data_IF_747307480446
#
_entry.id   IF_747307480446
#
_cell.length_a   1.000
_cell.length_b   1.000
_cell.length_c   1.000
_cell.angle_alpha   90.00
_cell.angle_beta   90.00
_cell.angle_gamma   90.00
#
_symmetry.space_group_name_H-M   'P 1'
#
loop_
_entity.id
_entity.type
_entity.pdbx_description
1 polymer ?
#
# COMPACT_ATOMS: atom_id res chain seq x y z
N UNK A 1 29.49 5.67 15.26
CA UNK A 1 30.41 5.99 15.74
C UNK A 1 31.43 7.27 15.41
N UNK A 2 31.19 8.08 14.55
CA UNK A 2 31.98 9.23 13.93
C UNK A 2 31.50 10.54 15.23
N UNK A 3 30.30 10.51 15.63
CA UNK A 3 29.45 11.19 16.07
C UNK A 3 29.80 11.21 17.50
N UNK A 4 30.52 10.56 18.25
CA UNK A 4 31.02 9.82 19.84
C UNK A 4 32.11 10.04 19.73
N UNK A 5 33.59 10.32 18.39
CA UNK A 5 34.81 10.55 18.85
C UNK A 5 35.21 11.78 18.71
N UNK A 6 34.22 12.57 17.83
CA UNK A 6 34.64 14.20 18.40
C UNK A 6 33.30 14.71 19.13
N UNK A 7 32.79 14.90 20.60
CA UNK A 7 32.47 16.28 20.91
C UNK A 7 32.76 17.41 20.38
N UNK A 8 32.11 18.16 19.57
CA UNK A 8 32.33 19.57 19.05
C UNK A 8 32.78 20.22 19.95
N UNK A 9 31.62 20.06 21.23
CA UNK A 9 31.89 21.09 22.75
C UNK A 9 32.94 20.84 23.85
N UNK A 10 33.64 20.21 23.42
CA UNK A 10 34.99 20.26 24.43
C UNK A 10 35.71 20.57 23.93
N UNK A 11 35.94 21.79 25.54
CA UNK A 11 36.99 23.08 24.87
C UNK A 11 38.59 22.20 25.82
N UNK A 12 38.65 20.99 26.27
CA UNK A 12 39.92 20.22 26.51
C UNK A 12 39.89 18.80 26.15
N UNK A 13 41.13 18.68 25.52
CA UNK A 13 41.35 17.43 24.81
C UNK A 13 42.34 16.74 25.69
N UNK A 14 41.87 15.52 26.56
CA UNK A 14 42.27 14.74 27.19
C UNK A 14 43.23 13.71 26.74
N UNK A 15 44.54 13.58 28.06
CA UNK A 15 45.29 12.49 27.07
C UNK A 15 44.88 11.24 26.09
N UNK A 16 43.38 10.98 27.48
CA UNK A 16 42.61 9.38 26.45
C UNK A 16 41.88 9.85 24.92
N UNK A 17 41.58 11.27 25.18
CA UNK A 17 40.96 11.05 23.54
C UNK A 17 41.99 11.33 22.32
N UNK A 18 43.50 11.60 22.85
CA UNK A 18 44.26 11.66 21.58
C UNK A 18 44.88 9.95 21.85
N UNK A 19 45.06 9.17 22.53
CA UNK A 19 45.37 7.95 22.40
C UNK A 19 44.08 7.03 21.64
N UNK A 20 42.29 7.25 21.84
CA UNK A 20 41.75 7.20 20.86
C UNK A 20 41.57 7.00 19.60
N UNK A 21 42.59 8.77 19.57
CA UNK A 21 42.18 9.30 17.86
C UNK A 21 43.33 8.45 17.52
N UNK A 22 44.39 7.79 18.27
CA UNK A 22 45.60 7.77 17.64
C UNK A 22 45.30 5.89 17.16
N UNK A 23 44.72 5.17 17.84
CA UNK A 23 44.00 3.91 17.57
C UNK A 23 43.13 3.69 16.66
N UNK A 24 42.26 4.97 16.34
CA UNK A 24 41.52 4.97 15.05
C UNK A 24 42.28 5.13 14.12
N UNK A 25 43.34 5.96 13.72
CA UNK A 25 44.26 6.19 13.45
C UNK A 25 44.92 4.64 12.53
N UNK A 26 45.44 4.10 13.54
CA UNK A 26 46.04 2.49 13.53
C UNK A 26 44.99 1.94 13.14
N UNK A 27 43.84 1.43 13.50
CA UNK A 27 43.20 0.81 12.49
C UNK A 27 42.72 1.01 10.99
N UNK A 28 42.70 2.69 10.66
CA UNK A 28 42.66 3.03 9.48
C UNK A 28 43.89 2.81 8.50
N UNK A 29 44.72 2.41 9.02
CA UNK A 29 46.01 2.44 8.05
C UNK A 29 46.20 0.70 8.12
N UNK A 30 45.83 0.08 9.02
CA UNK A 30 46.18 -1.53 8.92
C UNK A 30 44.89 -1.80 7.70
N UNK A 31 43.85 -0.66 7.12
CA UNK A 31 42.66 -1.27 6.53
C UNK A 31 41.54 -2.21 6.75
N UNK A 32 41.72 -2.08 8.43
CA UNK A 32 40.61 -2.51 9.04
C UNK A 32 39.83 -1.31 9.39
N UNK A 33 38.71 -0.86 8.13
CA UNK A 33 37.02 0.06 8.52
C UNK A 33 36.33 -0.51 9.43
N UNK A 34 36.29 -0.10 10.77
CA UNK A 34 35.06 -0.48 11.31
C UNK A 34 33.98 -0.60 10.57
N UNK A 35 32.81 -1.17 10.74
CA UNK A 35 32.01 -1.11 10.29
C UNK A 35 31.08 0.06 10.44
N UNK A 36 30.69 1.17 9.26
CA UNK A 36 30.56 2.03 9.35
C UNK A 36 29.07 2.54 9.44
N UNK A 37 28.41 1.90 9.06
CA UNK A 37 27.13 1.44 9.32
C UNK A 37 26.06 0.49 9.82
N UNK A 38 24.78 0.93 10.40
CA UNK A 38 24.31 -0.36 10.79
C UNK A 38 23.73 -1.31 9.70
N UNK A 39 23.71 -0.88 8.63
CA UNK A 39 23.68 -1.52 7.31
C UNK A 39 24.21 -2.99 7.09
N UNK A 40 25.94 -2.10 7.41
CA UNK A 40 26.81 -3.45 7.37
C UNK A 40 27.10 -4.51 7.92
N UNK A 41 27.01 -3.92 9.62
CA UNK A 41 26.94 -4.78 10.53
C UNK A 41 25.61 -5.78 9.82
N UNK A 42 24.42 -5.69 9.84
CA UNK A 42 23.46 -6.40 9.06
C UNK A 42 23.75 -7.18 7.90
N UNK A 43 24.55 -6.79 7.21
CA UNK A 43 24.85 -8.04 6.23
C UNK A 43 26.05 -8.49 6.74
N UNK A 44 27.26 -8.33 7.54
CA UNK A 44 27.86 -9.12 8.10
C UNK A 44 27.18 -10.57 8.57
N UNK A 45 26.22 -10.09 9.38
CA UNK A 45 25.81 -10.90 10.21
C UNK A 45 24.55 -11.99 9.24
N UNK A 46 24.15 -11.40 8.05
CA UNK A 46 23.46 -11.48 7.55
C UNK A 46 24.06 -12.87 6.43
N UNK A 47 25.36 -12.71 6.26
CA UNK A 47 26.72 -13.57 5.51
C UNK A 47 26.82 -14.71 6.72
N UNK A 48 26.68 -14.16 7.92
CA UNK A 48 26.77 -15.83 8.67
C UNK A 48 25.80 -16.70 9.59
N UNK A 49 24.65 -16.82 8.43
CA UNK A 49 23.47 -17.70 9.10
C UNK A 49 23.43 -18.49 10.10
N UNK A 50 24.38 -19.34 10.48
CA UNK A 50 25.08 -20.34 11.19
C UNK A 50 25.23 -19.60 12.43
N UNK A 51 25.82 -17.88 12.70
CA UNK A 51 25.87 -17.68 13.93
C UNK A 51 24.51 -17.18 14.36
N UNK A 52 23.95 -16.30 13.45
CA UNK A 52 22.50 -16.01 13.72
C UNK A 52 21.58 -16.83 14.01
N UNK A 53 20.94 -18.46 13.38
CA UNK A 53 20.56 -19.78 13.79
C UNK A 53 21.24 -19.75 15.58
N UNK A 54 22.06 -19.90 16.13
CA UNK A 54 22.83 -19.88 17.28
C UNK A 54 22.29 -19.40 18.84
N UNK A 55 21.52 -18.13 18.49
CA UNK A 55 20.57 -17.38 19.55
C UNK A 55 19.41 -18.00 19.34
N UNK A 56 19.09 -19.21 20.71
CA UNK A 56 18.36 -19.36 20.76
C UNK A 56 17.07 -18.14 21.08
N UNK A 57 16.15 -17.69 20.79
CA UNK A 57 14.96 -16.88 21.42
C UNK A 57 14.58 -17.27 22.64
N UNK A 58 15.35 -17.01 23.81
CA UNK A 58 14.49 -16.88 24.78
C UNK A 58 13.33 -16.18 24.92
N UNK A 59 12.09 -16.37 25.53
CA UNK A 59 11.10 -15.33 25.93
C UNK A 59 11.40 -14.91 27.36
N UNK A 60 11.10 -13.37 27.41
CA UNK A 60 11.16 -13.12 28.50
C UNK A 60 9.70 -13.81 29.30
N UNK A 61 9.76 -13.37 30.84
CA UNK A 61 8.45 -14.20 31.40
C UNK A 61 7.72 -12.99 31.19
N UNK A 62 7.52 -11.84 31.10
CA UNK A 62 6.66 -11.21 30.72
C UNK A 62 6.07 -11.43 28.91
N UNK A 63 6.60 -11.40 28.61
CA UNK A 63 5.95 -12.30 26.97
C UNK A 63 5.44 -13.62 27.46
N UNK A 64 5.88 -14.32 28.17
CA UNK A 64 5.29 -16.02 27.95
C UNK A 64 3.73 -15.26 28.83
N UNK A 65 3.58 -14.27 29.95
CA UNK A 65 2.56 -14.28 30.15
C UNK A 65 1.44 -13.53 29.94
N UNK A 66 1.72 -12.44 28.59
CA UNK A 66 1.54 -12.25 27.18
C UNK A 66 0.82 -13.22 26.43
N UNK A 67 1.49 -14.05 26.13
CA UNK A 67 1.17 -15.01 25.18
C UNK A 67 -0.38 -16.24 26.33
N UNK A 68 0.36 -16.88 27.06
CA UNK A 68 -0.88 -17.06 28.28
C UNK A 68 -1.48 -16.55 28.38
N UNK A 69 -2.24 -15.01 28.44
CA UNK A 69 -3.27 -14.13 28.39
C UNK A 69 -4.17 -14.06 27.00
N UNK A 70 -3.54 -14.03 25.57
CA UNK A 70 -4.38 -13.93 24.51
C UNK A 70 -3.86 -15.61 23.53
N UNK A 71 -3.36 -16.80 24.45
CA UNK A 71 -3.58 -18.04 23.64
C UNK A 71 -5.10 -17.93 23.27
N UNK A 72 -5.87 -18.14 24.35
CA UNK A 72 -7.36 -18.47 23.92
C UNK A 72 -8.17 -17.36 22.81
N UNK A 73 -7.46 -16.31 22.39
CA UNK A 73 -7.91 -15.19 22.02
C UNK A 73 -7.71 -15.00 20.15
N UNK A 74 -8.96 -14.83 20.02
CA UNK A 74 -8.74 -14.96 18.45
C UNK A 74 -8.07 -14.02 17.88
N UNK A 75 -6.55 -13.86 17.37
CA UNK A 75 -5.88 -12.77 16.95
C UNK A 75 -6.83 -12.21 15.78
N UNK A 76 -7.33 -10.95 15.68
CA UNK A 76 -8.13 -10.11 14.67
C UNK A 76 -7.23 -10.20 13.17
N UNK A 77 -7.74 -10.58 12.22
CA UNK A 77 -7.06 -10.59 11.06
C UNK A 77 -6.87 -8.87 10.49
N UNK A 78 -5.83 -8.52 10.14
CA UNK A 78 -5.52 -7.42 9.38
C UNK A 78 -6.88 -6.64 8.33
N UNK A 79 -7.11 -5.85 8.67
CA UNK A 79 -8.79 -5.49 7.97
C UNK A 79 -8.25 -4.45 6.65
N UNK A 80 -7.71 -4.75 5.24
CA UNK A 80 -7.56 -4.18 4.05
C UNK A 80 -8.99 -3.08 3.94
N UNK A 81 -8.41 -1.71 4.08
CA UNK A 81 -8.73 -0.39 3.83
C UNK A 81 -9.73 -0.62 2.41
N UNK A 82 -9.09 -1.11 1.81
CA UNK A 82 -9.54 -1.30 -0.23
C UNK A 82 -10.85 -2.38 -0.11
N UNK A 83 -10.20 -3.28 0.57
CA UNK A 83 -11.37 -4.41 0.53
C UNK A 83 -12.99 -4.11 1.24
N UNK A 84 -12.45 -3.81 2.16
CA UNK A 84 -13.39 -2.85 3.08
C UNK A 84 -14.46 -1.57 2.67
N UNK A 85 -13.74 -1.05 2.19
CA UNK A 85 -14.31 0.12 0.97
C UNK A 85 -15.35 -0.39 0.19
N UNK A 86 -14.72 -1.60 -0.77
CA UNK A 86 -15.17 -2.14 -2.09
C UNK A 86 -16.69 -3.15 -1.41
N UNK A 87 -16.11 -3.69 -0.34
CA UNK A 87 -17.54 -4.46 0.71
C UNK A 87 -18.65 -3.47 0.66
N UNK A 88 -18.41 -2.09 1.47
CA UNK A 88 -19.44 -1.10 1.81
C UNK A 88 -20.16 -0.81 0.44
N UNK A 89 -19.08 -0.60 -0.75
CA UNK A 89 -19.97 -0.07 -2.01
C UNK A 89 -20.64 -1.11 -2.61
N UNK A 90 -20.76 -2.49 -2.46
CA UNK A 90 -21.96 -3.87 -2.43
C UNK A 90 -23.11 -3.75 -1.56
N UNK A 91 -22.62 -3.28 -0.59
CA UNK A 91 -23.14 -3.24 0.42
C UNK A 91 -24.82 -2.53 0.31
N UNK A 92 -26.10 -3.61 0.58
CA UNK A 92 -27.45 -2.61 0.35
C UNK A 92 -27.80 -3.15 2.02
N UNK A 93 -28.59 -2.30 2.67
CA UNK A 93 -29.89 -2.80 3.29
C UNK A 93 -28.60 -2.35 4.70
N UNK A 94 -27.64 -1.99 4.62
CA UNK A 94 -26.92 -2.24 5.93
C UNK A 94 -26.42 -4.47 6.17
N UNK A 95 -26.69 -4.64 5.30
CA UNK A 95 -26.36 -6.27 4.83
C UNK A 95 -24.55 -6.48 4.47
N UNK A 96 -23.74 -5.90 5.86
CA UNK A 96 -22.67 -6.33 5.21
C UNK A 96 -21.95 -7.40 5.30
N UNK A 97 -22.41 -8.48 5.71
CA UNK A 97 -22.14 -9.93 5.81
C UNK A 97 -22.22 -10.68 4.30
N UNK A 98 -23.82 -10.25 3.99
CA UNK A 98 -23.96 -10.93 2.67
C UNK A 98 -22.69 -10.69 1.64
N UNK A 99 -22.41 -8.93 1.83
CA UNK A 99 -21.56 -8.33 0.75
C UNK A 99 -20.43 -9.06 0.86
N UNK A 100 -19.70 -9.06 2.35
CA UNK A 100 -18.37 -10.13 2.15
C UNK A 100 -18.25 -10.84 2.03
N UNK A 101 -19.43 -12.05 2.01
CA UNK A 101 -19.91 -13.58 1.57
C UNK A 101 -19.15 -13.33 -0.24
N UNK A 102 -20.17 -12.40 -1.02
CA UNK A 102 -20.14 -12.24 -2.39
C UNK A 102 -18.95 -11.59 -2.42
N UNK A 103 -18.16 -10.73 -2.05
CA UNK A 103 -16.65 -9.98 -2.61
C UNK A 103 -16.00 -11.70 -2.25
N UNK A 104 -16.01 -12.49 -1.40
CA UNK A 104 -15.32 -13.20 -1.14
C UNK A 104 -15.07 -14.28 -2.19
N UNK A 105 -16.17 -14.99 -2.45
CA UNK A 105 -16.95 -15.77 -3.88
C UNK A 105 -16.02 -15.28 -4.97
N UNK A 106 -16.44 -14.03 -5.16
CA UNK A 106 -15.81 -13.30 -6.43
C UNK A 106 -14.15 -13.18 -6.50
N UNK A 107 -13.41 -13.15 -5.19
CA UNK A 107 -11.97 -12.96 -5.26
C UNK A 107 -11.43 -14.69 -5.46
N UNK A 108 -12.10 -15.83 -5.05
CA UNK A 108 -11.92 -16.78 -5.08
C UNK A 108 -11.95 -17.35 -6.40
N UNK A 109 -13.19 -16.90 -7.07
CA UNK A 109 -13.13 -17.17 -8.62
C UNK A 109 -12.03 -16.53 -9.47
N UNK A 110 -11.61 -15.46 -9.20
CA UNK A 110 -10.55 -14.49 -9.68
C UNK A 110 -9.36 -15.68 -9.75
N UNK A 111 -9.10 -15.94 -8.13
CA UNK A 111 -7.77 -16.71 -8.00
C UNK A 111 -7.53 -18.10 -8.50
N UNK A 112 -8.77 -19.23 -9.28
CA UNK A 112 -9.14 -19.79 -9.77
C UNK A 112 -8.42 -19.89 -10.95
N UNK A 113 -8.80 -18.49 -11.63
CA UNK A 113 -8.30 -18.18 -13.23
C UNK A 113 -7.30 -17.82 -13.44
N UNK A 114 -6.62 -16.59 -12.32
CA UNK A 114 -5.46 -15.99 -12.43
C UNK A 114 -4.27 -16.91 -11.82
N UNK A 115 -4.70 -17.81 -11.14
CA UNK A 115 -3.73 -18.33 -10.28
C UNK A 115 -2.67 -17.53 -9.11
N UNK A 116 -2.95 -16.38 -8.62
CA UNK A 116 -2.11 -15.23 -8.13
C UNK A 116 -3.03 -14.87 -7.30
N UNK A 117 -2.40 -14.10 -5.97
CA UNK A 117 -3.16 -13.51 -5.34
C UNK A 117 -4.27 -12.39 -6.15
N UNK A 118 -5.25 -12.75 -5.21
CA UNK A 118 -7.08 -11.84 -5.85
C UNK A 118 -6.65 -10.82 -5.24
N UNK A 119 -6.39 -10.33 -4.09
CA UNK A 119 -5.86 -9.05 -3.73
C UNK A 119 -5.06 -8.55 -4.44
N UNK A 120 -3.98 -8.65 -4.84
CA UNK A 120 -3.07 -7.94 -5.74
C UNK A 120 -3.28 -7.41 -6.86
N UNK A 121 -4.06 -8.85 -7.45
CA UNK A 121 -4.77 -8.67 -8.62
C UNK A 121 -5.76 -7.57 -8.53
N UNK A 122 -6.50 -7.13 -7.60
CA UNK A 122 -7.92 -6.05 -7.36
C UNK A 122 -7.03 -4.85 -7.40
N UNK A 123 -5.72 -4.68 -6.34
CA UNK A 123 -4.84 -3.46 -6.32
C UNK A 123 -4.66 -3.05 -7.83
N UNK A 124 -3.86 -3.96 -8.49
CA UNK A 124 -3.09 -3.85 -9.94
C UNK A 124 -4.63 -3.24 -10.73
N UNK A 125 -5.43 -3.62 -10.87
CA UNK A 125 -6.46 -3.52 -11.25
C UNK A 125 -7.51 -2.39 -10.79
N UNK A 126 -7.91 -1.80 -9.80
CA UNK A 126 -7.91 -0.92 -9.19
C UNK A 126 -6.84 0.27 -9.80
N UNK A 127 -5.35 0.68 -9.88
CA UNK A 127 -4.93 1.17 -9.86
C UNK A 127 -5.00 1.51 -11.89
N UNK A 128 -4.64 0.31 -12.33
CA UNK A 128 -4.55 0.83 -14.03
C UNK A 128 -6.23 1.47 -13.93
N UNK A 129 -7.18 1.42 -13.67
CA UNK A 129 -8.59 1.77 -13.80
C UNK A 129 -8.82 2.93 -13.38
N UNK A 130 -7.99 3.29 -12.25
CA UNK A 130 -8.59 4.49 -11.58
C UNK A 130 -8.51 6.06 -12.38
N UNK A 131 -8.91 6.85 -12.13
CA UNK A 131 -8.91 8.36 -12.74
C UNK A 131 -7.97 8.71 -12.04
N UNK A 132 -7.27 9.75 -12.70
CA UNK A 132 -6.60 10.64 -11.94
C UNK A 132 -7.13 12.39 -11.87
N UNK A 133 -8.35 12.20 -12.67
CA UNK A 133 -8.92 13.60 -12.67
C UNK A 133 -10.40 12.99 -12.62
N UNK A 134 -11.45 14.66 -11.81
CA UNK A 134 -12.40 14.25 -12.05
C UNK A 134 -12.83 15.71 -12.34
N UNK A 135 -14.05 15.95 -13.35
CA UNK A 135 -14.42 17.32 -13.39
C UNK A 135 -15.68 17.68 -12.49
N UNK A 136 -15.45 18.72 -12.07
CA UNK A 136 -16.25 19.90 -11.27
C UNK A 136 -17.05 20.90 -11.52
N UNK A 137 -18.24 20.85 -11.60
CA UNK A 137 -18.84 22.41 -11.93
C UNK A 137 -18.54 23.52 -11.47
N UNK A 138 -17.79 24.56 -11.48
CA UNK A 138 -17.51 25.77 -10.63
C UNK A 138 -18.79 26.38 -11.25
N UNK A 139 -19.40 27.33 -9.92
CA UNK A 139 -20.99 28.03 -10.14
C UNK A 139 -20.18 29.11 -10.21
N UNK A 140 -20.59 30.14 -11.39
CA UNK A 140 -19.61 31.50 -11.35
C UNK A 140 -20.50 33.04 -11.51
N UNK A 141 -21.95 32.62 -10.71
CA UNK A 141 -23.16 33.43 -10.40
C UNK A 141 -23.51 33.65 -11.40
N UNK A 142 -23.68 34.98 -12.39
CA UNK A 142 -24.27 35.58 -13.28
C UNK A 142 -23.81 34.74 -14.43
N UNK A 143 -22.34 33.92 -14.99
CA UNK A 143 -22.17 33.98 -16.01
C UNK A 143 -22.10 32.34 -16.07
N UNK A 144 -21.68 31.44 -17.40
CA UNK A 144 -22.03 30.29 -17.72
C UNK A 144 -21.46 29.33 -16.65
N UNK A 145 -21.57 28.86 -15.67
CA UNK A 145 -21.04 27.44 -15.35
C UNK A 145 -19.89 27.03 -15.83
N UNK A 146 -18.54 26.44 -15.26
CA UNK A 146 -17.61 26.30 -16.20
C UNK A 146 -17.21 24.74 -15.16
N UNK A 147 -16.82 23.90 -15.90
CA UNK A 147 -16.20 22.39 -15.62
C UNK A 147 -15.04 22.45 -15.24
N UNK A 148 -14.45 22.33 -14.36
CA UNK A 148 -13.07 22.49 -14.19
C UNK A 148 -12.56 20.69 -13.36
N UNK A 149 -11.43 20.67 -14.22
CA UNK A 149 -10.66 19.34 -13.94
C UNK A 149 -9.75 19.54 -12.71
N UNK A 150 -10.68 18.40 -11.52
CA UNK A 150 -9.69 18.20 -10.11
C UNK A 150 -9.51 17.20 -9.97
N UNK A 151 -8.11 17.54 -9.42
CA UNK A 151 -7.37 15.59 -9.10
C UNK A 151 -7.78 15.03 -8.03
N UNK A 152 -7.82 14.32 -7.92
CA UNK A 152 -8.25 13.08 -7.05
C UNK A 152 -7.30 12.20 -6.18
N UNK A 153 -7.38 11.93 -5.22
CA UNK A 153 -6.39 11.00 -4.25
C UNK A 153 -7.01 9.80 -4.23
N UNK A 154 -5.36 9.26 -3.73
CA UNK A 154 -5.80 7.79 -4.08
C UNK A 154 -7.13 6.81 -3.33
N UNK A 155 -7.77 7.14 -2.11
CA UNK A 155 -9.01 6.85 -1.76
C UNK A 155 -10.32 6.90 -2.76
N UNK A 156 -9.84 8.50 -3.75
CA UNK A 156 -11.06 8.85 -4.48
C UNK A 156 -11.25 7.92 -5.53
N UNK A 157 -9.80 7.87 -6.78
CA UNK A 157 -9.54 7.37 -7.25
C UNK A 157 -10.04 5.83 -7.02
N UNK A 158 -9.63 4.59 -6.13
CA UNK A 158 -10.09 3.77 -5.86
C UNK A 158 -11.84 3.17 -6.05
N UNK A 159 -12.42 4.45 -5.58
CA UNK A 159 -14.17 4.64 -5.50
C UNK A 159 -14.42 5.00 -6.62
N UNK A 160 -13.75 5.62 -7.30
CA UNK A 160 -14.50 5.97 -9.23
C UNK A 160 -14.06 4.10 -9.81
N UNK A 161 -13.02 3.33 -9.73
CA UNK A 161 -12.52 2.57 -10.23
C UNK A 161 -13.86 1.56 -9.56
N UNK A 162 -14.11 1.07 -8.47
CA UNK A 162 -14.72 0.04 -8.01
C UNK A 162 -16.26 0.51 -8.86
N UNK A 163 -16.97 1.24 -8.18
CA UNK A 163 -17.89 1.94 -8.82
C UNK A 163 -18.12 1.35 -10.71
N UNK A 164 -17.23 1.42 -11.37
CA UNK A 164 -16.54 1.25 -12.30
C UNK A 164 -17.04 -0.16 -12.82
N UNK A 165 -16.01 -0.68 -11.94
CA UNK A 165 -16.07 -2.51 -12.35
C UNK A 165 -18.05 -2.78 -11.62
N UNK A 166 -18.37 -2.56 -10.73
CA UNK A 166 -19.57 -2.76 -10.17
C UNK A 166 -20.85 -2.77 -11.21
N UNK A 167 -20.87 -1.43 -12.12
CA UNK A 167 -21.58 -1.07 -13.06
C UNK A 167 -21.45 -1.98 -14.48
N UNK A 168 -20.08 -2.17 -14.93
CA UNK A 168 -19.54 -3.55 -15.74
C UNK A 168 -20.60 -5.10 -15.06
N UNK A 169 -20.06 -5.29 -13.90
CA UNK A 169 -20.72 -6.62 -13.21
C UNK A 169 -22.24 -6.26 -13.80
N UNK A 170 -23.20 -5.39 -13.11
CA UNK A 170 -24.30 -5.33 -13.62
C UNK A 170 -24.89 -5.52 -15.01
N UNK A 171 -23.85 -5.37 -16.09
CA UNK A 171 -23.97 -5.44 -17.59
C UNK A 171 -24.42 -7.19 -17.95
N UNK A 172 -23.18 -7.58 -17.10
CA UNK A 172 -22.97 -9.02 -17.35
C UNK A 172 -24.44 -9.95 -17.26
N UNK A 173 -24.73 -10.86 -18.47
CA UNK A 173 -25.38 -12.22 -18.15
C UNK A 173 -25.76 -12.99 -17.13
N UNK A 174 -24.38 -13.56 -16.01
CA UNK A 174 -24.47 -14.35 -15.34
C UNK A 174 -25.61 -14.23 -14.37
N UNK A 175 -26.27 -15.18 -14.07
CA UNK A 175 -27.15 -15.48 -13.14
C UNK A 175 -26.51 -14.81 -11.47
N UNK A 176 -25.29 -15.59 -11.15
CA UNK A 176 -25.13 -15.17 -9.69
C UNK A 176 -23.90 -13.44 -9.73
N UNK A 177 -24.37 -12.58 -9.13
CA UNK A 177 -23.77 -11.46 -8.76
C UNK A 177 -21.96 -11.75 -8.48
N UNK A 178 -21.78 -13.05 -7.99
CA UNK A 178 -20.50 -12.99 -7.02
C UNK A 178 -19.48 -13.45 -8.75
N UNK A 179 -20.41 -14.08 -9.69
CA UNK A 179 -19.47 -14.60 -11.33
C UNK A 179 -19.29 -13.20 -12.05
N UNK A 180 -20.72 -12.20 -11.99
CA UNK A 180 -20.41 -11.27 -12.51
C UNK A 180 -19.44 -10.36 -12.19
N UNK A 181 -19.28 -10.19 -10.88
CA UNK A 181 -18.57 -9.51 -10.61
C UNK A 181 -16.41 -9.98 -10.52
N UNK A 182 -16.14 -11.36 -10.77
CA UNK A 182 -15.03 -11.92 -10.71
C UNK A 182 -15.07 -11.69 -12.65
N UNK A 183 -16.07 -12.32 -13.44
CA UNK A 183 -15.61 -11.89 -14.68
C UNK A 183 -15.41 -10.41 -15.33
N UNK A 184 -16.19 -9.54 -14.24
CA UNK A 184 -15.23 -8.20 -14.56
C UNK A 184 -14.43 -7.65 -13.75
N UNK A 185 -14.27 -8.03 -12.60
CA UNK A 185 -12.44 -7.92 -12.30
C UNK A 185 -11.55 -8.32 -13.35
N UNK A 186 -11.84 -9.84 -13.88
CA UNK A 186 -10.56 -10.25 -14.59
C UNK A 186 -10.82 -9.58 -15.75
N UNK A 187 -12.08 -9.17 -16.53
CA UNK A 187 -11.77 -8.34 -16.98
C UNK A 187 -11.17 -7.26 -17.43
N UNK A 188 -11.48 -6.63 -16.69
CA UNK A 188 -10.43 -5.19 -16.11
C UNK A 188 -8.99 -5.37 -15.88
N UNK A 189 -8.53 -6.38 -15.41
CA UNK A 189 -6.95 -7.38 -15.40
C UNK A 189 -6.60 -7.53 -16.53
N UNK A 190 -7.64 -7.81 -17.23
CA UNK A 190 -7.19 -7.81 -18.89
C UNK A 190 -7.43 -6.66 -20.12
N UNK A 191 -7.57 -5.53 -19.20
CA UNK A 191 -7.77 -4.35 -20.30
C UNK A 191 -8.74 -4.45 -20.73
N UNK A 192 -10.27 -5.18 -20.93
CA UNK A 192 -11.23 -5.27 -21.53
C UNK A 192 -12.54 -5.11 -20.64
N UNK A 193 -12.30 -3.61 -19.61
CA UNK A 193 -13.43 -3.35 -19.11
C UNK A 193 -14.20 -1.88 -19.45
N UNK A 194 -15.57 -2.00 -19.39
CA UNK A 194 -15.72 -0.60 -19.65
C UNK A 194 -15.64 0.37 -19.25
N UNK A 195 -14.75 0.59 -17.90
CA UNK A 195 -14.26 1.52 -17.04
C UNK A 195 -13.51 2.20 -17.91
N UNK A 196 -12.33 1.52 -18.60
CA UNK A 196 -11.48 1.98 -19.76
C UNK A 196 -12.03 2.86 -20.56
N UNK A 197 -13.30 2.97 -21.10
CA UNK A 197 -13.75 3.93 -22.00
C UNK A 197 -14.45 5.00 -21.61
N UNK A 198 -14.90 5.19 -20.09
CA UNK A 198 -14.83 5.45 -19.21
C UNK A 198 -13.73 6.83 -18.98
N UNK A 199 -12.80 6.26 -18.30
CA UNK A 199 -11.73 6.65 -17.87
C UNK A 199 -11.10 7.61 -19.19
N UNK A 200 -11.11 7.06 -20.22
CA UNK A 200 -10.58 7.78 -21.35
C UNK A 200 -10.99 8.90 -21.83
N UNK A 201 -12.60 8.71 -21.81
CA UNK A 201 -13.50 10.37 -21.94
C UNK A 201 -13.33 11.03 -21.50
N UNK A 202 -13.37 10.62 -19.68
CA UNK A 202 -13.38 11.66 -18.88
C UNK A 202 -11.50 12.39 -18.76
N UNK A 203 -11.12 11.83 -18.94
CA UNK A 203 -10.00 12.26 -19.29
C UNK A 203 -9.37 13.00 -20.45
N UNK A 204 -9.65 12.75 -21.93
CA UNK A 204 -10.34 13.21 -22.99
C UNK A 204 -10.99 14.69 -22.59
N UNK A 205 -12.28 15.01 -21.79
CA UNK A 205 -12.89 15.96 -21.52
C UNK A 205 -12.26 17.05 -20.26
N UNK A 206 -11.19 16.01 -19.54
CA UNK A 206 -10.54 16.87 -19.02
C UNK A 206 -9.15 17.75 -19.52
N UNK A 207 -8.70 17.48 -20.45
CA UNK A 207 -7.91 17.54 -21.56
C UNK A 207 -8.44 19.01 -22.55
N UNK A 208 -9.56 19.07 -22.37
CA UNK A 208 -10.44 19.85 -23.37
C UNK A 208 -10.65 21.13 -22.72
N UNK A 209 -10.92 20.95 -21.35
CA UNK A 209 -11.57 22.10 -20.14
C UNK A 209 -10.01 22.57 -19.04
N UNK A 210 -8.89 21.84 -19.86
CA UNK A 210 -7.75 22.41 -19.00
C UNK A 210 -7.10 23.91 -18.68
N UNK A 211 -7.90 24.62 -19.27
CA UNK A 211 -7.53 26.11 -19.84
C UNK A 211 -8.36 27.05 -18.15
N UNK A 212 -9.24 26.11 -17.89
CA UNK A 212 -9.92 26.55 -17.07
C UNK A 212 -9.39 25.74 -15.08
N UNK A 213 -8.07 25.33 -15.42
CA UNK A 213 -7.30 25.54 -14.04
C UNK A 213 -6.82 26.54 -13.57
N UNK A 214 -6.86 26.70 -12.33
CA UNK A 214 -6.45 28.22 -11.67
C UNK A 214 -5.29 27.33 -11.20
N UNK A 215 -4.60 27.80 -10.93
CA UNK A 215 -3.00 27.71 -10.36
C UNK A 215 -2.66 28.61 -8.86
#
# INVERSE_FOLDING_TARGET
>A
LTAKVFPLEKDEITENDVDEWLRAVQTLKEGKTAPETEAEVYLSQLLQPEEFLKEEFVPTEEQLAEVEKYSNKAVPLPNDPVIENFTNLIMRDGKKERAQIKLSKALYMVYLKTRRDPVEVLYETLDKLGPLFQLKVKKTGTAKNRTVPFPLNRRQRNRFAILWILEGAQKKKSLDFSVRLAEEIIGAYEGKSLGYDKKLQLHKNAITNRAYIEL
#
